data_IF_009188616071
#
_entry.id   IF_009188616071
#
_cell.length_a   1.000
_cell.length_b   1.000
_cell.length_c   1.000
_cell.angle_alpha   90.00
_cell.angle_beta   90.00
_cell.angle_gamma   90.00
#
_symmetry.space_group_name_H-M   'P 1'
#
loop_
_entity.id
_entity.type
_entity.pdbx_description
1 polymer ?
#
# COMPACT_ATOMS: atom_id res chain seq x y z
N UNK A 1 9.73 -53.21 -44.78
CA UNK A 1 8.95 -52.26 -45.29
C UNK A 1 8.15 -52.17 -43.97
N UNK A 2 8.78 -50.88 -43.14
CA UNK A 2 8.74 -51.08 -41.67
C UNK A 2 7.87 -49.38 -41.38
N UNK A 3 6.45 -49.29 -41.28
CA UNK A 3 6.13 -48.17 -41.75
C UNK A 3 6.06 -46.76 -40.16
N UNK A 4 6.88 -46.17 -40.65
CA UNK A 4 7.09 -44.70 -39.67
C UNK A 4 5.38 -44.27 -39.36
N UNK A 5 5.17 -44.39 -37.90
CA UNK A 5 4.00 -43.73 -37.10
C UNK A 5 4.98 -42.03 -36.80
N UNK A 6 4.45 -41.40 -37.32
CA UNK A 6 4.07 -39.87 -37.04
C UNK A 6 4.30 -39.90 -35.45
N UNK A 7 4.70 -39.24 -34.70
CA UNK A 7 4.73 -38.62 -33.18
C UNK A 7 4.23 -37.17 -33.36
N UNK A 8 3.57 -36.82 -33.38
CA UNK A 8 2.48 -35.29 -33.93
C UNK A 8 1.27 -35.15 -32.94
N UNK A 9 1.52 -34.82 -31.97
CA UNK A 9 0.20 -35.08 -30.79
C UNK A 9 0.08 -34.82 -29.42
N UNK A 10 1.23 -34.06 -28.76
CA UNK A 10 1.04 -33.48 -27.23
C UNK A 10 2.29 -32.38 -27.44
N UNK A 11 1.36 -31.81 -27.57
CA UNK A 11 2.18 -30.19 -27.08
C UNK A 11 1.87 -29.16 -27.21
N UNK A 12 0.32 -29.15 -26.52
CA UNK A 12 -0.69 -28.39 -27.12
C UNK A 12 -1.66 -28.05 -25.81
N UNK A 13 -1.27 -28.81 -24.73
CA UNK A 13 -1.71 -29.01 -23.11
C UNK A 13 -0.94 -27.79 -21.68
N UNK A 14 0.15 -27.78 -22.43
CA UNK A 14 1.58 -27.71 -21.33
C UNK A 14 0.66 -26.12 -21.16
N UNK A 15 0.58 -25.55 -22.06
CA UNK A 15 0.43 -23.76 -21.83
C UNK A 15 -0.73 -22.80 -21.27
N UNK A 16 -1.48 -23.40 -20.88
CA UNK A 16 -2.77 -23.00 -20.17
C UNK A 16 -2.98 -23.56 -18.52
N UNK A 17 -1.88 -24.17 -18.08
CA UNK A 17 -1.89 -24.20 -17.08
C UNK A 17 -1.44 -23.18 -15.77
N UNK A 18 -0.15 -22.34 -16.67
CA UNK A 18 0.80 -21.19 -16.29
C UNK A 18 -0.59 -19.92 -16.13
N UNK A 19 -0.93 -19.87 -16.68
CA UNK A 19 -1.96 -18.33 -16.11
C UNK A 19 -3.04 -18.69 -14.94
N UNK A 20 -3.07 -19.45 -14.29
CA UNK A 20 -4.15 -19.94 -12.98
C UNK A 20 -3.14 -19.87 -12.04
N UNK A 21 -1.97 -20.36 -12.07
CA UNK A 21 -1.13 -20.06 -10.88
C UNK A 21 -0.16 -18.72 -10.33
N UNK A 22 -0.46 -18.08 -10.97
CA UNK A 22 0.09 -16.99 -11.10
C UNK A 22 -0.66 -16.13 -9.55
N UNK A 23 -1.99 -15.98 -9.69
CA UNK A 23 -2.83 -15.44 -9.23
C UNK A 23 -2.85 -16.36 -7.36
N UNK A 24 -2.83 -17.58 -7.24
CA UNK A 24 -3.19 -17.67 -5.98
C UNK A 24 -1.84 -18.15 -5.07
N UNK A 25 -0.80 -17.34 -5.07
CA UNK A 25 0.63 -16.98 -4.70
C UNK A 25 0.65 -15.52 -3.74
N UNK A 26 -0.28 -14.97 -3.79
CA UNK A 26 -0.67 -13.88 -3.18
C UNK A 26 -0.91 -13.34 -1.75
N UNK A 27 -1.34 -14.53 -1.08
CA UNK A 27 -2.31 -14.73 -0.07
C UNK A 27 -0.86 -14.94 0.70
N UNK A 28 -0.39 -14.12 1.47
CA UNK A 28 0.98 -14.36 2.32
C UNK A 28 1.81 -12.98 2.37
N UNK A 29 2.05 -12.08 1.36
CA UNK A 29 2.69 -11.04 1.48
C UNK A 29 2.89 -10.17 2.37
N UNK A 30 4.26 -10.15 2.95
CA UNK A 30 4.58 -9.37 4.24
C UNK A 30 4.36 -8.23 4.04
N UNK A 31 3.64 -7.03 4.82
CA UNK A 31 3.29 -5.76 4.01
C UNK A 31 4.75 -4.53 4.31
N UNK A 32 5.89 -5.38 4.48
CA UNK A 32 6.53 -4.73 5.00
C UNK A 32 7.82 -4.72 3.47
N UNK A 33 7.83 -5.61 2.31
CA UNK A 33 8.50 -6.66 1.26
C UNK A 33 8.41 -5.55 0.01
N UNK A 34 9.68 -5.36 -0.65
CA UNK A 34 9.47 -5.12 -2.34
C UNK A 34 8.43 -5.97 -3.26
N UNK A 35 8.41 -7.04 -2.74
CA UNK A 35 6.93 -7.50 -3.34
C UNK A 35 5.32 -7.30 -3.09
N UNK A 36 5.01 -6.64 -2.09
CA UNK A 36 3.89 -6.08 -1.74
C UNK A 36 4.05 -4.50 -2.53
N UNK A 37 5.12 -3.81 -2.95
CA UNK A 37 4.88 -2.77 -3.51
C UNK A 37 4.65 -3.13 -5.17
N UNK A 38 5.65 -4.00 -5.44
CA UNK A 38 5.34 -4.77 -6.80
C UNK A 38 4.04 -5.05 -6.90
N UNK A 39 3.54 -5.87 -6.29
CA UNK A 39 2.19 -6.04 -6.36
C UNK A 39 0.99 -5.24 -6.82
N UNK A 40 1.35 -4.34 -6.35
CA UNK A 40 0.37 -2.75 -6.16
C UNK A 40 0.34 -2.15 -7.59
N UNK A 41 1.69 -1.73 -7.94
CA UNK A 41 2.40 -1.51 -8.99
C UNK A 41 1.32 -2.42 -9.86
N UNK A 42 1.69 -3.52 -10.10
CA UNK A 42 0.95 -5.19 -11.31
C UNK A 42 -0.47 -4.51 -10.88
N UNK A 43 -1.12 -4.70 -9.64
CA UNK A 43 -2.72 -4.55 -9.91
C UNK A 43 -3.05 -3.02 -10.26
N UNK A 44 -2.73 -2.08 -10.51
CA UNK A 44 -3.02 -0.73 -10.79
C UNK A 44 -2.76 -0.76 -11.99
N UNK A 45 -1.53 -1.60 -12.78
CA UNK A 45 -1.19 -1.84 -13.91
C UNK A 45 -2.42 -1.89 -14.73
N UNK A 46 -3.19 -3.83 -14.63
CA UNK A 46 -3.48 -4.27 -15.16
C UNK A 46 -5.39 -4.26 -14.54
N UNK A 47 -5.50 -3.64 -13.46
CA UNK A 47 -7.20 -3.40 -13.35
C UNK A 47 -7.56 -2.32 -13.11
N UNK A 48 -6.95 -1.06 -13.07
CA UNK A 48 -7.20 0.50 -13.50
C UNK A 48 -7.37 0.31 -15.07
N UNK A 49 -8.67 1.12 -15.42
CA UNK A 49 -8.49 1.72 -16.79
C UNK A 49 -8.44 2.99 -17.28
N UNK A 50 -7.15 3.02 -17.70
CA UNK A 50 -6.35 4.34 -17.86
C UNK A 50 -7.08 5.01 -18.79
N UNK A 51 -7.97 4.42 -19.45
CA UNK A 51 -8.65 4.99 -20.64
C UNK A 51 -9.77 6.20 -20.06
N UNK A 52 -10.34 5.66 -18.82
CA UNK A 52 -11.37 5.90 -18.00
C UNK A 52 -11.17 6.77 -17.35
N UNK A 53 -9.72 6.70 -16.37
CA UNK A 53 -9.28 6.82 -15.07
C UNK A 53 -8.16 7.38 -14.90
N UNK A 54 -7.68 8.53 -14.30
CA UNK A 54 -6.56 9.21 -13.49
C UNK A 54 -6.61 8.50 -12.27
N UNK A 55 -5.10 7.67 -12.00
CA UNK A 55 -5.18 7.63 -10.25
C UNK A 55 -4.59 8.80 -9.50
N UNK A 56 -5.02 9.33 -9.30
CA UNK A 56 -4.48 10.77 -7.75
C UNK A 56 -3.88 10.12 -6.43
N UNK A 57 -4.61 8.63 -6.03
CA UNK A 57 -3.82 8.88 -4.56
C UNK A 57 -4.46 7.20 -4.25
N UNK A 58 -3.55 6.22 -3.88
CA UNK A 58 -3.73 4.75 -3.40
C UNK A 58 -3.30 4.76 -1.93
N UNK A 59 -4.65 3.44 -0.93
CA UNK A 59 -4.25 3.14 0.20
C UNK A 59 -4.02 1.55 0.17
N UNK A 60 -2.51 1.67 0.75
CA UNK A 60 -2.69 0.01 1.49
C UNK A 60 -3.21 -0.26 2.40
N UNK A 61 -3.89 -1.91 2.78
CA UNK A 61 -4.21 -2.01 3.87
C UNK A 61 -3.86 -3.52 4.03
N UNK A 62 -3.48 -3.88 5.45
CA UNK A 62 -3.93 -5.50 5.93
C UNK A 62 -4.82 -5.59 6.16
N UNK A 63 -5.02 -7.55 6.71
CA UNK A 63 -6.51 -7.91 6.83
C UNK A 63 -5.94 -7.32 8.25
N UNK A 64 -7.87 -6.81 8.89
CA UNK A 64 -7.97 -6.53 10.25
C UNK A 64 -9.01 -7.02 10.91
N UNK A 65 -9.06 -8.24 10.59
CA UNK A 65 -10.23 -9.36 11.17
C UNK A 65 -9.31 -9.95 12.70
N UNK A 66 -10.67 -9.75 13.49
CA UNK A 66 -10.10 -9.75 15.02
C UNK A 66 -9.41 -11.29 15.58
N UNK A 67 -8.45 -10.74 16.23
CA UNK A 67 -7.31 -11.85 16.73
C UNK A 67 -6.26 -12.06 15.25
N UNK A 68 -6.21 -11.07 14.45
CA UNK A 68 -4.99 -11.33 13.31
C UNK A 68 -4.73 -9.60 13.19
N UNK A 69 -4.57 -8.76 14.52
CA UNK A 69 -4.92 -7.70 14.21
C UNK A 69 -2.91 -7.02 14.57
N UNK A 70 -1.80 -8.26 14.45
CA UNK A 70 -0.73 -8.02 14.10
C UNK A 70 -0.46 -8.92 12.82
N UNK A 71 -1.20 -9.40 11.89
CA UNK A 71 -0.94 -9.83 10.64
C UNK A 71 -0.05 -9.13 9.99
N UNK A 72 1.14 -10.30 9.49
CA UNK A 72 1.79 -8.75 8.57
C UNK A 72 1.64 -9.24 7.32
N UNK A 73 0.14 -9.03 6.67
CA UNK A 73 -0.03 -9.74 5.47
C UNK A 73 -0.67 -8.61 4.95
N UNK A 74 -0.78 -8.75 3.16
CA UNK A 74 -1.40 -7.29 3.03
C UNK A 74 -2.66 -7.70 2.18
N UNK A 75 -3.66 -7.60 2.47
CA UNK A 75 -5.16 -7.55 2.05
C UNK A 75 -6.00 -6.92 0.89
N UNK A 76 -5.35 -5.59 1.07
CA UNK A 76 -6.24 -4.50 -0.38
C UNK A 76 -5.18 -3.67 -0.32
N UNK A 77 -5.38 -3.25 -1.78
CA UNK A 77 -5.08 -2.00 -2.03
C UNK A 77 -6.62 -1.13 -2.61
N UNK A 78 -6.83 0.24 -1.42
CA UNK A 78 -7.51 1.11 -2.40
C UNK A 78 -7.08 2.28 -3.30
N UNK A 79 -7.93 2.41 -4.31
CA UNK A 79 -7.73 3.54 -5.35
C UNK A 79 -8.30 4.34 -5.36
N UNK A 80 -7.76 5.60 -5.43
CA UNK A 80 -8.36 6.84 -6.04
C UNK A 80 -8.13 7.51 -7.08
N UNK A 81 -9.27 7.34 -7.92
CA UNK A 81 -9.26 7.80 -9.06
C UNK A 81 -9.91 9.00 -9.60
N UNK A 82 -10.11 9.78 -10.75
CA UNK A 82 -10.66 10.70 -11.66
C UNK A 82 -10.97 10.30 -12.97
N UNK A 83 -12.19 10.54 -13.61
CA UNK A 83 -12.90 10.30 -14.51
C UNK A 83 -12.23 11.36 -15.48
N UNK A 84 -12.89 11.44 -16.62
CA UNK A 84 -12.60 12.63 -17.38
C UNK A 84 -13.59 13.90 -17.31
N UNK A 85 -14.76 13.42 -16.46
CA UNK A 85 -15.47 15.03 -16.33
C UNK A 85 -15.03 15.57 -14.59
N UNK A 86 -13.77 14.66 -14.24
CA UNK A 86 -13.63 15.71 -13.07
C UNK A 86 -14.56 14.99 -11.51
N UNK A 87 -15.05 14.00 -11.79
CA UNK A 87 -15.73 13.17 -10.53
C UNK A 87 -14.51 12.08 -10.05
N UNK A 88 -14.63 12.13 -8.83
CA UNK A 88 -14.08 11.18 -7.78
C UNK A 88 -14.23 9.70 -7.53
N UNK A 89 -13.81 8.54 -7.75
CA UNK A 89 -14.07 7.42 -7.45
C UNK A 89 -13.06 6.85 -6.94
N UNK A 90 -13.71 5.94 -6.42
CA UNK A 90 -12.72 5.20 -5.01
C UNK A 90 -13.47 3.66 -5.40
N UNK A 91 -11.92 2.25 -5.59
CA UNK A 91 -11.77 1.05 -6.08
C UNK A 91 -11.26 0.20 -5.03
N UNK A 92 -11.78 -0.90 -4.45
CA UNK A 92 -11.07 -1.69 -3.79
C UNK A 92 -10.71 -2.94 -4.63
N UNK A 93 -9.19 -3.69 -4.40
CA UNK A 93 -8.41 -4.54 -5.14
C UNK A 93 -8.06 -5.89 -4.19
N UNK A 94 -8.60 -6.66 -3.74
CA UNK A 94 -7.65 -7.50 -2.86
C UNK A 94 -6.79 -8.51 -3.81
N UNK A 95 -5.93 -9.03 -2.87
CA UNK A 95 -4.74 -9.45 -3.18
C UNK A 95 -4.80 -11.15 -3.33
N UNK A 96 -6.24 -11.61 -3.35
CA UNK A 96 -6.30 -12.41 -3.88
C UNK A 96 -7.50 -12.19 -5.41
N UNK A 97 -7.31 -11.16 -5.93
CA UNK A 97 -7.96 -10.85 -7.12
C UNK A 97 -9.27 -10.69 -6.84
N UNK A 98 -10.34 -10.48 -5.78
CA UNK A 98 -11.51 -9.80 -5.81
C UNK A 98 -11.86 -8.51 -6.64
N UNK A 99 -12.45 -7.89 -7.06
CA UNK A 99 -12.46 -6.72 -7.02
C UNK A 99 -13.85 -6.07 -6.57
N UNK A 100 -13.97 -4.97 -5.61
CA UNK A 100 -14.88 -4.43 -4.77
C UNK A 100 -15.40 -3.56 -5.91
N UNK A 101 -16.86 -3.20 -5.28
CA UNK A 101 -17.13 -2.27 -6.43
C UNK A 101 -16.70 -1.34 -6.36
N UNK A 102 -16.86 -0.30 -7.97
CA UNK A 102 -16.70 0.83 -7.63
C UNK A 102 -17.92 1.60 -7.05
N UNK A 103 -17.34 3.11 -6.20
CA UNK A 103 -17.69 3.51 -5.70
C UNK A 103 -17.60 4.97 -6.28
N UNK A 104 -18.60 6.14 -5.77
CA UNK A 104 -18.34 7.80 -5.81
C UNK A 104 -17.65 7.96 -4.24
N UNK A 105 -16.72 8.93 -5.04
CA UNK A 105 -15.60 9.62 -3.60
C UNK A 105 -15.77 11.03 -3.25
N UNK A 106 -16.03 11.49 -2.50
CA UNK A 106 -17.01 12.98 -2.14
C UNK A 106 -15.95 13.29 -0.62
N UNK A 107 -15.15 14.54 -0.67
CA UNK A 107 -14.23 14.94 -0.05
C UNK A 107 -15.28 16.18 0.82
N UNK A 108 -16.73 16.69 0.03
CA UNK A 108 -17.83 17.76 0.49
C UNK A 108 -18.31 17.95 -1.26
N UNK A 109 -19.65 18.71 -1.09
CA UNK A 109 -20.44 18.73 -2.14
C UNK A 109 -19.26 19.69 -3.02
N UNK A 110 -19.06 19.28 -4.26
CA UNK A 110 -18.98 19.82 -5.61
C UNK A 110 -17.45 20.42 -5.62
N UNK A 111 -16.44 19.08 -5.12
CA UNK A 111 -15.01 19.27 -5.58
C UNK A 111 -14.85 18.81 -6.75
N UNK A 112 -14.47 19.87 -7.66
CA UNK A 112 -13.50 19.12 -8.82
C UNK A 112 -12.29 18.55 -8.35
N UNK A 113 -11.90 17.06 -8.87
CA UNK A 113 -10.24 17.29 -9.02
C UNK A 113 -9.58 16.63 -10.21
N UNK A 114 -9.84 17.43 -11.43
CA UNK A 114 -9.48 17.52 -12.64
C UNK A 114 -8.54 18.23 -12.74
N UNK A 115 -8.39 18.82 -11.93
CA UNK A 115 -6.72 19.73 -11.66
C UNK A 115 -5.66 18.81 -10.76
N UNK A 116 -6.33 17.46 -9.88
CA UNK A 116 -5.18 17.33 -9.71
C UNK A 116 -4.32 16.25 -10.56
N UNK A 117 -3.08 16.14 -9.55
CA UNK A 117 -1.85 15.92 -11.06
C UNK A 117 -2.27 14.56 -10.78
N UNK A 118 -2.17 13.19 -11.81
CA UNK A 118 -2.15 11.82 -11.47
C UNK A 118 -0.76 11.75 -10.84
N UNK A 119 -1.13 10.42 -10.06
CA UNK A 119 0.18 9.65 -8.99
C UNK A 119 0.85 8.53 -9.84
N UNK A 120 1.99 9.16 -10.40
CA UNK A 120 2.66 8.22 -11.13
C UNK A 120 2.96 6.67 -10.16
N UNK A 121 2.42 6.05 -9.83
CA UNK A 121 3.33 4.68 -8.95
C UNK A 121 4.31 4.13 -8.80
N UNK A 122 4.77 3.99 -10.69
CA UNK A 122 6.28 3.71 -11.22
C UNK A 122 6.69 4.51 -10.14
N UNK A 123 7.05 5.83 -10.17
CA UNK A 123 7.78 6.96 -9.68
C UNK A 123 8.43 6.38 -8.32
N UNK A 124 7.86 5.67 -7.71
CA UNK A 124 7.79 5.07 -6.21
C UNK A 124 8.42 3.63 -6.72
N UNK A 125 9.76 3.74 -6.53
CA UNK A 125 10.49 2.14 -6.67
C UNK A 125 10.11 1.76 -5.34
N UNK A 126 10.02 0.24 -5.51
CA UNK A 126 10.01 -0.99 -4.25
C UNK A 126 10.83 -0.88 -2.86
N UNK A 127 12.18 -0.25 -3.48
CA UNK A 127 13.16 -0.25 -2.24
C UNK A 127 13.25 1.29 -2.42
N UNK A 128 12.37 2.01 -2.46
CA UNK A 128 12.12 3.55 -1.50
C UNK A 128 11.23 3.13 -0.72
N UNK A 129 9.64 2.34 -0.90
CA UNK A 129 8.90 1.97 0.01
C UNK A 129 9.57 1.48 1.00
N UNK A 130 10.34 0.10 0.58
CA UNK A 130 11.32 -0.84 1.86
C UNK A 130 11.78 0.48 2.88
N UNK A 131 12.72 1.06 1.92
CA UNK A 131 13.93 2.05 2.83
C UNK A 131 12.82 2.89 3.61
N UNK A 132 11.79 3.53 3.31
CA UNK A 132 11.14 4.26 4.13
C UNK A 132 10.66 3.56 5.47
N UNK A 133 9.78 2.12 5.51
CA UNK A 133 9.29 1.43 6.31
C UNK A 133 10.60 0.91 6.89
N UNK A 134 11.63 1.01 7.27
CA UNK A 134 12.72 0.54 7.63
C UNK A 134 13.15 1.88 8.25
N UNK A 135 13.14 2.80 7.60
CA UNK A 135 13.50 4.06 8.18
C UNK A 135 12.42 4.24 9.63
N UNK A 136 11.19 4.22 9.65
CA UNK A 136 10.66 3.98 10.29
C UNK A 136 10.62 3.03 11.66
N UNK A 137 11.48 2.03 11.66
CA UNK A 137 11.32 0.58 12.08
C UNK A 137 12.40 0.85 13.11
N UNK A 138 13.55 1.79 12.66
CA UNK A 138 14.39 1.98 13.64
C UNK A 138 14.57 2.55 14.59
N UNK A 139 13.15 4.42 14.43
CA UNK A 139 12.58 4.84 15.18
C UNK A 139 12.11 4.30 16.32
N UNK A 140 11.15 3.48 15.87
CA UNK A 140 10.65 2.64 16.80
C UNK A 140 11.27 1.65 17.75
N UNK A 141 12.49 1.27 17.26
CA UNK A 141 13.32 0.57 17.95
C UNK A 141 14.48 1.44 18.90
N UNK A 142 14.46 2.28 18.81
CA UNK A 142 15.16 3.59 19.47
C UNK A 142 14.00 3.85 21.01
N UNK A 143 13.21 3.77 20.43
CA UNK A 143 11.92 4.15 21.42
C UNK A 143 11.31 2.78 22.44
N UNK A 144 12.47 1.88 21.96
CA UNK A 144 12.19 0.53 22.69
C UNK A 144 10.94 -0.69 22.63
N UNK A 145 10.95 -0.22 21.23
CA UNK A 145 9.30 -0.87 20.57
C UNK A 145 9.67 -1.58 19.31
N UNK A 146 8.43 -2.70 19.40
CA UNK A 146 8.89 -3.68 18.73
C UNK A 146 7.83 -3.36 17.27
N UNK A 147 8.44 -3.64 15.99
CA UNK A 147 7.76 -3.76 15.00
C UNK A 147 7.08 -5.24 14.65
N UNK A 148 5.77 -4.93 14.40
CA UNK A 148 4.66 -6.38 14.05
C UNK A 148 4.49 -6.00 12.54
N UNK A 149 3.81 -5.31 11.99
CA UNK A 149 3.00 -4.55 10.63
C UNK A 149 3.07 -3.86 10.23
N UNK A 150 3.03 -3.06 8.78
CA UNK A 150 2.46 -1.56 8.45
C UNK A 150 1.09 -2.11 8.47
N UNK A 151 0.38 -1.20 9.20
CA UNK A 151 -1.59 -1.28 8.76
C UNK A 151 -1.81 -0.76 8.14
N UNK A 152 -1.08 0.84 7.80
CA UNK A 152 -1.58 0.88 6.60
C UNK A 152 -0.34 1.94 5.82
N UNK A 153 -0.45 2.24 4.33
CA UNK A 153 0.42 2.78 3.60
C UNK A 153 -0.19 3.67 2.61
N UNK A 154 -0.30 5.43 2.70
CA UNK A 154 -1.29 5.83 2.01
C UNK A 154 -0.49 6.93 0.97
N UNK A 155 -0.67 6.99 -0.43
CA UNK A 155 -0.41 8.47 -0.50
C UNK A 155 -1.35 8.84 -1.77
N UNK A 156 -1.33 10.07 -1.47
CA UNK A 156 -2.75 10.86 -1.80
C UNK A 156 -2.27 12.53 -2.62
N UNK A 157 -2.06 13.13 -3.86
CA UNK A 157 -2.16 13.84 -4.49
C UNK A 157 -3.30 14.77 -4.41
N UNK A 158 -4.21 13.73 -3.71
CA UNK A 158 -5.79 15.09 -3.61
C UNK A 158 -6.13 15.74 -2.31
N UNK A 159 -5.08 15.93 -1.47
CA UNK A 159 -5.21 17.29 -0.33
C UNK A 159 -4.14 17.99 -0.69
N UNK A 160 -3.78 19.20 -0.04
CA UNK A 160 -2.46 20.23 -0.23
C UNK A 160 -2.86 20.99 -1.47
N UNK A 161 -3.57 21.03 -1.87
CA UNK A 161 -3.95 21.68 -3.15
C UNK A 161 -2.79 21.25 -4.67
N UNK A 162 -3.10 19.79 -4.30
CA UNK A 162 -2.20 18.66 -5.51
C UNK A 162 -0.63 18.13 -5.28
N UNK A 163 -0.26 18.67 -3.64
CA UNK A 163 1.16 18.01 -3.18
C UNK A 163 0.74 16.53 -2.45
N UNK A 164 2.03 15.85 -2.99
CA UNK A 164 1.98 14.37 -2.84
C UNK A 164 1.96 14.47 -1.29
N UNK A 165 1.18 13.99 -0.07
CA UNK A 165 1.18 13.52 0.97
C UNK A 165 1.26 11.97 0.72
N UNK A 166 2.65 11.55 1.72
CA UNK A 166 3.06 10.27 1.86
C UNK A 166 2.67 9.76 3.22
N UNK A 167 1.75 9.44 4.13
CA UNK A 167 1.54 9.28 5.30
C UNK A 167 1.41 7.24 4.96
N UNK A 168 2.37 6.59 6.75
CA UNK A 168 1.98 4.85 6.62
C UNK A 168 1.77 5.09 8.44
N UNK A 169 1.12 4.03 8.98
CA UNK A 169 0.72 3.61 10.27
C UNK A 169 1.81 2.52 10.23
N UNK A 170 2.61 2.25 11.36
CA UNK A 170 2.85 0.61 11.95
C UNK A 170 2.55 0.71 13.38
N UNK A 171 1.71 -1.12 13.21
CA UNK A 171 1.15 -1.45 14.59
C UNK A 171 2.26 -2.02 14.73
N UNK A 172 2.82 -2.01 16.63
CA UNK A 172 4.04 -1.81 17.02
C UNK A 172 3.90 -2.48 18.78
N UNK A 173 4.63 -3.30 19.72
CA UNK A 173 4.51 -4.18 20.54
C UNK A 173 5.76 -3.64 21.27
N UNK A 174 5.38 -3.30 22.34
CA UNK A 174 6.46 -3.49 23.75
C UNK A 174 7.29 -4.55 23.57
N UNK A 175 8.61 -4.66 23.85
CA UNK A 175 9.68 -5.77 23.75
C UNK A 175 9.13 -6.80 24.13
N UNK A 176 8.70 -6.92 25.58
CA UNK A 176 7.54 -7.73 25.82
C UNK A 176 6.31 -7.61 26.28
N UNK A 177 6.00 -8.48 24.61
CA UNK A 177 4.77 -8.04 25.08
C UNK A 177 3.64 -8.43 25.91
N UNK A 178 3.17 -7.49 26.34
CA UNK A 178 1.83 -7.80 27.48
C UNK A 178 0.50 -8.69 26.78
N UNK A 179 0.33 -10.08 27.13
CA UNK A 179 -1.04 -10.92 26.89
C UNK A 179 -1.84 -10.28 28.22
N UNK A 180 -2.92 -9.63 27.36
CA UNK A 180 -4.10 -9.32 28.39
C UNK A 180 -5.34 -10.09 28.42
N UNK A 181 -5.72 -11.09 29.27
CA UNK A 181 -6.92 -11.74 29.28
C UNK A 181 -7.68 -11.27 29.57
N UNK A 182 -8.60 -11.32 28.76
CA UNK A 182 -10.46 -11.04 29.11
C UNK A 182 -11.54 -11.64 28.90
N UNK A 183 -12.75 -11.91 29.47
CA UNK A 183 -13.42 -12.82 29.13
C UNK A 183 -12.90 -14.32 28.10
N UNK A 184 -11.86 -15.00 28.89
CA UNK A 184 -11.25 -16.03 28.11
C UNK A 184 -10.68 -15.79 26.93
N UNK A 185 -10.52 -14.71 26.45
CA UNK A 185 -10.29 -14.50 25.42
C UNK A 185 -8.59 -13.27 25.80
N UNK A 186 -7.37 -13.72 25.12
CA UNK A 186 -5.91 -13.39 25.05
C UNK A 186 -5.57 -12.45 24.28
N UNK A 187 -5.69 -11.79 24.28
CA UNK A 187 -5.22 -10.59 23.29
C UNK A 187 -3.54 -9.92 23.48
N UNK A 188 -2.97 -9.34 22.21
CA UNK A 188 -1.77 -8.49 22.92
C UNK A 188 -2.16 -7.61 22.67
N UNK A 189 -1.20 -6.57 23.72
CA UNK A 189 -1.65 -5.06 23.57
C UNK A 189 -0.70 -4.48 22.86
N UNK A 190 -0.95 -3.76 21.52
CA UNK A 190 -0.20 -2.74 20.74
C UNK A 190 -0.66 -1.50 20.20
N UNK A 191 0.12 -0.83 19.90
CA UNK A 191 0.16 0.59 19.55
C UNK A 191 0.21 0.74 18.06
N UNK A 192 -0.80 1.78 17.48
CA UNK A 192 -0.61 2.24 16.22
C UNK A 192 0.32 3.57 15.89
N UNK A 193 1.25 3.71 15.49
CA UNK A 193 2.26 4.58 15.63
C UNK A 193 2.34 5.07 14.12
N UNK A 194 2.05 6.49 13.47
CA UNK A 194 1.97 6.99 12.14
C UNK A 194 3.46 8.01 12.03
N UNK A 195 3.34 7.59 11.11
CA UNK A 195 4.51 8.08 10.15
C UNK A 195 4.17 8.65 8.99
N UNK A 196 5.01 9.90 8.54
CA UNK A 196 4.69 11.32 7.58
C UNK A 196 5.96 10.91 6.91
N UNK A 197 6.19 11.18 5.58
CA UNK A 197 7.00 11.01 4.62
C UNK A 197 6.84 12.40 3.94
N UNK A 198 8.47 13.38 3.94
CA UNK A 198 8.65 14.78 3.24
C UNK A 198 8.88 14.62 2.05
N UNK A 199 8.88 15.69 1.14
CA UNK A 199 8.74 15.83 0.01
C UNK A 199 10.55 15.52 -0.57
N UNK A 200 11.40 15.43 0.24
CA UNK A 200 12.25 14.66 0.62
C UNK A 200 12.80 13.15 0.70
N UNK A 201 11.56 12.59 0.64
CA UNK A 201 11.86 11.08 1.43
C UNK A 201 12.26 10.73 2.45
N UNK A 202 12.54 11.79 3.46
CA UNK A 202 12.44 12.19 5.23
C UNK A 202 11.24 10.99 5.82
N UNK A 203 11.47 10.39 6.98
CA UNK A 203 10.36 9.65 7.74
C UNK A 203 10.38 10.36 9.01
N UNK A 204 9.25 10.94 9.96
CA UNK A 204 9.13 11.37 10.91
C UNK A 204 7.97 10.86 11.46
N UNK A 205 8.21 10.69 12.63
CA UNK A 205 6.67 10.85 13.40
C UNK A 205 5.58 11.67 13.14
N UNK A 206 4.54 11.39 12.96
CA UNK A 206 3.01 12.58 12.60
C UNK A 206 2.81 13.28 13.59
N UNK A 207 3.29 15.11 13.64
CA UNK A 207 3.03 15.51 14.58
C UNK A 207 4.34 16.17 15.41
N UNK A 208 5.37 15.53 15.45
CA UNK A 208 6.82 15.53 15.50
C UNK A 208 7.38 17.18 14.63
N UNK A 209 8.01 18.00 15.57
CA UNK A 209 8.46 19.32 15.42
C UNK A 209 9.61 19.45 14.26
N UNK A 210 9.60 18.27 13.39
CA UNK A 210 10.50 18.14 12.06
C UNK A 210 10.42 18.77 10.86
N UNK A 211 9.34 19.94 10.87
CA UNK A 211 8.88 21.17 9.86
C UNK A 211 9.28 22.30 10.31
N UNK A 212 9.65 22.28 11.46
CA UNK A 212 10.10 24.10 11.78
C UNK A 212 11.33 24.16 11.64
N UNK A 213 12.41 23.53 11.26
CA UNK A 213 13.97 24.21 11.15
C UNK A 213 14.51 24.41 9.78
N UNK A 214 13.51 24.36 8.70
CA UNK A 214 14.23 24.83 7.38
C UNK A 214 13.78 26.03 7.08
N UNK A 215 13.39 27.46 7.32
CA UNK A 215 13.32 28.80 6.94
C UNK A 215 14.21 29.63 8.21
N UNK A 216 15.18 29.78 8.66
CA UNK A 216 15.77 31.05 9.39
C UNK A 216 17.31 30.86 9.09
N UNK A 217 17.58 30.82 8.48
CA UNK A 217 19.26 31.76 7.55
C UNK A 217 19.68 32.05 6.81
N UNK A 218 18.57 32.43 5.85
CA UNK A 218 18.85 33.06 4.58
C UNK A 218 18.18 34.69 3.93
N UNK A 219 19.25 35.21 5.60
CA UNK A 219 18.94 37.15 5.54
C UNK A 219 20.35 37.50 6.39
N UNK A 220 21.61 37.89 6.06
CA UNK A 220 22.14 38.84 6.62
C UNK A 220 23.41 38.83 6.12
N UNK A 221 23.67 39.28 5.27
CA UNK A 221 24.27 40.40 4.62
C UNK A 221 24.50 41.13 2.81
#
# INVERSE_FOLDING_TARGET
MMKKLSVLGVSAVALLLSACNAISSIVGVPTDTKETWEKVQEIIEKKVDADKFKVIGLNLRRETRSGQELNNELNYCSVLMVDKDGAAWQQVFFVDGTIGNLSSYSLGEGRDFSDVPALDVKSISPEEYVKQIDAAKKIIEAEGLKFCCVDSYSIDNSRNDGERVCEFTLNVTEKEAKKVSNAGRTSIEYYEVPFVVSKQGVVSLEGSDADEDIDEDADLD
#
